data_IF_946584697498
#
_entry.id   IF_946584697498
#
_cell.length_a   1.000
_cell.length_b   1.000
_cell.length_c   1.000
_cell.angle_alpha   90.00
_cell.angle_beta   90.00
_cell.angle_gamma   90.00
#
_symmetry.space_group_name_H-M   'P 1'
#
loop_
_entity.id
_entity.type
_entity.pdbx_description
1 polymer ?
#
# COMPACT_ATOMS: atom_id res chain seq x y z
N UNK A 1 -97.27 -32.57 -15.17
CA UNK A 1 -96.57 -31.97 -14.56
C UNK A 1 -95.44 -31.25 -15.30
N UNK A 2 -95.66 -29.69 -14.78
CA UNK A 2 -95.09 -28.48 -15.95
C UNK A 2 -93.85 -29.01 -17.04
N UNK A 3 -94.04 -28.29 -18.43
CA UNK A 3 -93.88 -26.93 -18.79
C UNK A 3 -92.72 -27.27 -19.36
N UNK A 4 -92.38 -26.93 -20.68
CA UNK A 4 -91.80 -25.50 -21.80
C UNK A 4 -90.15 -25.74 -21.48
N UNK A 5 -89.09 -25.16 -22.28
CA UNK A 5 -89.34 -24.95 -23.78
C UNK A 5 -87.63 -24.71 -24.24
N UNK A 6 -87.07 -24.98 -25.39
CA UNK A 6 -86.55 -24.14 -26.10
C UNK A 6 -84.78 -23.75 -25.73
N UNK A 7 -83.75 -23.72 -26.40
CA UNK A 7 -83.43 -23.74 -28.00
C UNK A 7 -82.18 -23.75 -28.01
N UNK A 8 -80.93 -24.26 -29.07
CA UNK A 8 -80.11 -23.29 -30.03
C UNK A 8 -78.74 -23.21 -29.45
N UNK A 9 -77.74 -23.61 -30.37
CA UNK A 9 -77.02 -23.77 -31.00
C UNK A 9 -75.98 -23.12 -30.15
N UNK A 10 -74.11 -23.09 -30.59
CA UNK A 10 -73.69 -23.13 -31.77
C UNK A 10 -71.74 -23.86 -31.53
N UNK A 11 -71.68 -24.92 -32.50
CA UNK A 11 -70.67 -23.72 -33.53
C UNK A 11 -69.52 -23.57 -32.46
N UNK A 12 -67.61 -24.25 -33.16
CA UNK A 12 -67.45 -24.56 -34.63
C UNK A 12 -65.97 -25.29 -34.46
N UNK A 13 -65.63 -25.94 -35.09
CA UNK A 13 -64.39 -26.28 -35.88
C UNK A 13 -63.11 -25.63 -36.04
N UNK A 14 -61.95 -26.80 -35.02
CA UNK A 14 -60.62 -26.79 -34.97
C UNK A 14 -60.00 -26.93 -36.54
N UNK A 15 -60.25 -26.16 -37.25
CA UNK A 15 -59.15 -26.91 -39.01
C UNK A 15 -57.85 -25.87 -38.89
N UNK A 16 -56.80 -27.23 -38.85
CA UNK A 16 -55.29 -26.36 -38.76
C UNK A 16 -55.06 -26.20 -40.16
N UNK A 17 -54.24 -25.07 -40.59
CA UNK A 17 -53.75 -24.27 -41.28
C UNK A 17 -52.41 -24.80 -40.72
N UNK A 18 -51.30 -25.38 -41.66
CA UNK A 18 -50.25 -25.19 -42.01
C UNK A 18 -49.36 -24.30 -43.11
N UNK A 19 -48.95 -22.93 -43.00
CA UNK A 19 -48.59 -21.99 -43.87
C UNK A 19 -48.04 -20.89 -43.02
N UNK A 20 -46.87 -20.54 -42.45
CA UNK A 20 -45.74 -19.89 -43.08
C UNK A 20 -44.86 -19.38 -42.07
N UNK A 21 -43.47 -20.14 -42.20
CA UNK A 21 -42.47 -19.48 -41.64
C UNK A 21 -42.12 -19.21 -43.03
N UNK A 22 -42.31 -17.66 -42.72
CA UNK A 22 -41.50 -16.64 -43.32
C UNK A 22 -39.90 -16.89 -42.92
N UNK A 23 -38.95 -16.36 -43.84
CA UNK A 23 -37.60 -16.35 -43.32
C UNK A 23 -37.31 -15.44 -42.18
N UNK A 24 -37.15 -16.06 -40.91
CA UNK A 24 -36.60 -15.11 -39.88
C UNK A 24 -35.28 -14.93 -40.37
N UNK A 25 -35.24 -13.66 -41.19
CA UNK A 25 -34.10 -12.82 -41.70
C UNK A 25 -33.16 -12.56 -40.40
N UNK A 26 -32.29 -13.27 -40.29
CA UNK A 26 -30.95 -13.08 -39.14
C UNK A 26 -30.37 -11.95 -38.86
N UNK A 27 -30.52 -11.53 -39.76
CA UNK A 27 -30.21 -10.02 -39.51
C UNK A 27 -30.94 -8.62 -39.32
N UNK A 28 -32.31 -8.78 -39.18
CA UNK A 28 -33.12 -8.83 -37.59
C UNK A 28 -33.32 -8.14 -36.57
N UNK A 29 -31.91 -8.70 -35.98
CA UNK A 29 -30.90 -7.54 -35.24
C UNK A 29 -30.82 -6.61 -35.22
N UNK A 30 -31.46 -5.19 -35.13
CA UNK A 30 -31.25 -3.93 -35.50
C UNK A 30 -30.25 -3.60 -33.94
N UNK A 31 -28.92 -3.75 -34.07
CA UNK A 31 -28.09 -2.99 -33.13
C UNK A 31 -27.83 -1.91 -33.98
N UNK A 32 -28.60 -1.17 -33.35
CA UNK A 32 -27.98 0.45 -33.70
C UNK A 32 -26.39 0.24 -33.18
N UNK A 33 -25.82 0.97 -34.39
CA UNK A 33 -24.09 0.75 -34.54
C UNK A 33 -24.13 2.51 -33.46
N UNK A 34 -23.42 2.13 -32.81
CA UNK A 34 -23.13 3.02 -31.73
C UNK A 34 -21.99 3.65 -31.78
N UNK A 35 -20.94 4.83 -31.37
CA UNK A 35 -20.02 5.14 -31.14
C UNK A 35 -19.31 4.51 -29.79
N UNK A 36 -18.09 4.18 -29.82
CA UNK A 36 -17.75 3.89 -27.62
C UNK A 36 -15.98 4.51 -28.46
N UNK A 37 -15.51 4.36 -26.77
CA UNK A 37 -14.44 4.22 -26.41
C UNK A 37 -13.51 3.00 -26.45
N UNK A 38 -12.45 2.90 -27.23
CA UNK A 38 -12.08 1.48 -27.48
C UNK A 38 -11.14 1.25 -26.54
N UNK A 39 -11.17 0.74 -25.84
CA UNK A 39 -9.93 0.06 -24.57
C UNK A 39 -10.37 -1.32 -24.22
N UNK A 40 -9.23 -1.69 -23.29
CA UNK A 40 -9.50 -3.30 -22.92
C UNK A 40 -10.11 -3.25 -21.32
N UNK A 41 -9.97 -1.73 -20.87
CA UNK A 41 -10.35 -1.02 -19.42
C UNK A 41 -11.24 0.01 -19.74
N UNK A 42 -12.01 0.84 -19.42
CA UNK A 42 -12.32 1.72 -18.91
C UNK A 42 -11.59 2.12 -17.89
N UNK A 43 -10.72 1.69 -17.19
CA UNK A 43 -9.98 2.10 -16.31
C UNK A 43 -8.41 2.25 -16.46
N UNK A 44 -7.61 3.18 -16.74
CA UNK A 44 -6.16 3.32 -17.41
C UNK A 44 -5.53 3.69 -15.39
N UNK A 45 -4.53 3.01 -14.87
CA UNK A 45 -3.64 3.41 -13.38
C UNK A 45 -2.83 3.91 -13.59
N UNK A 46 -1.74 4.98 -12.91
CA UNK A 46 -0.89 5.27 -13.00
C UNK A 46 0.08 5.76 -11.70
N UNK A 47 1.02 5.65 -11.33
CA UNK A 47 1.55 5.61 -10.26
C UNK A 47 2.47 6.91 -10.36
N UNK A 48 1.91 7.92 -9.59
CA UNK A 48 3.02 9.11 -9.10
C UNK A 48 4.57 8.47 -8.61
N UNK A 49 5.67 8.52 -9.36
CA UNK A 49 6.94 8.26 -9.05
C UNK A 49 7.66 9.07 -9.03
N UNK A 50 8.52 9.00 -10.33
CA UNK A 50 9.79 10.14 -10.69
C UNK A 50 9.11 10.81 -12.07
N UNK A 51 8.25 10.75 -12.53
CA UNK A 51 8.04 10.91 -13.83
C UNK A 51 6.71 12.51 -13.11
N UNK A 52 6.95 13.52 -13.89
CA UNK A 52 6.46 14.55 -14.05
C UNK A 52 5.26 14.79 -14.77
N UNK A 53 5.24 13.80 -16.09
CA UNK A 53 4.56 14.03 -17.01
C UNK A 53 4.11 12.58 -17.83
N UNK A 54 2.78 12.35 -17.96
CA UNK A 54 2.34 11.10 -18.58
C UNK A 54 2.01 11.41 -19.82
N UNK A 55 1.49 10.60 -21.12
CA UNK A 55 0.74 10.79 -22.23
C UNK A 55 -0.13 9.44 -22.48
N UNK A 56 -1.79 9.28 -22.62
CA UNK A 56 -2.24 7.99 -22.61
C UNK A 56 -2.97 8.47 -23.99
N UNK A 57 -3.40 7.26 -25.03
CA UNK A 57 -4.30 7.67 -26.20
C UNK A 57 -5.32 6.82 -25.90
N UNK A 58 -6.22 7.94 -26.45
CA UNK A 58 -7.65 7.05 -26.54
C UNK A 58 -8.63 7.28 -28.22
N UNK A 59 -9.34 6.17 -28.15
CA UNK A 59 -9.46 5.72 -29.61
C UNK A 59 -11.14 5.56 -29.92
N UNK A 60 -11.87 6.30 -30.63
CA UNK A 60 -12.90 5.87 -30.74
C UNK A 60 -12.92 5.19 -31.76
N UNK A 61 -14.36 4.05 -31.71
CA UNK A 61 -14.46 3.14 -32.53
C UNK A 61 -16.41 2.64 -32.68
N UNK A 62 -16.23 2.31 -33.85
CA UNK A 62 -17.90 1.20 -33.70
C UNK A 62 -17.85 0.25 -34.46
N UNK A 63 -18.85 -0.50 -34.25
CA UNK A 63 -19.39 -2.25 -34.23
C UNK A 63 -19.17 -2.31 -36.13
N UNK A 64 -19.97 -1.77 -36.70
CA UNK A 64 -20.00 -1.76 -38.17
C UNK A 64 -19.15 0.14 -38.65
N UNK A 65 -18.61 -0.60 -40.18
CA UNK A 65 -18.10 0.46 -41.00
C UNK A 65 -19.46 1.86 -41.09
N UNK A 66 -19.36 3.23 -41.59
CA UNK A 66 -20.37 3.97 -41.60
C UNK A 66 -20.29 4.29 -43.01
N UNK A 67 -20.85 4.68 -43.65
CA UNK A 67 -21.05 5.07 -45.24
C UNK A 67 -20.53 6.79 -45.46
N UNK A 68 -20.11 7.40 -44.16
CA UNK A 68 -19.86 9.01 -44.02
C UNK A 68 -18.83 8.89 -42.95
N UNK A 69 -17.83 9.86 -42.63
CA UNK A 69 -16.90 10.44 -41.81
C UNK A 69 -17.44 10.01 -40.65
N UNK A 70 -16.91 10.31 -39.01
CA UNK A 70 -17.67 10.35 -38.09
C UNK A 70 -16.82 10.86 -37.57
N UNK A 71 -17.20 12.38 -37.14
CA UNK A 71 -16.24 13.46 -36.20
C UNK A 71 -16.45 13.12 -34.97
N UNK A 72 -15.67 12.67 -33.66
CA UNK A 72 -15.52 12.66 -32.10
C UNK A 72 -14.66 13.73 -31.84
N UNK A 73 -15.01 14.62 -30.63
CA UNK A 73 -14.33 15.35 -29.63
C UNK A 73 -14.21 14.04 -28.58
N UNK A 74 -13.57 14.70 -27.97
CA UNK A 74 -13.08 14.17 -26.73
C UNK A 74 -13.14 15.56 -25.49
N UNK A 75 -13.12 15.42 -24.11
CA UNK A 75 -12.34 16.53 -23.46
C UNK A 75 -12.67 15.49 -21.85
N UNK A 76 -11.38 16.57 -21.11
CA UNK A 76 -11.53 15.93 -19.89
C UNK A 76 -13.15 16.26 -18.91
N UNK A 77 -13.45 15.65 -17.93
CA UNK A 77 -14.87 15.95 -17.41
C UNK A 77 -14.22 15.40 -15.79
N UNK A 78 -13.99 16.24 -15.02
CA UNK A 78 -13.45 16.22 -13.57
C UNK A 78 -15.22 16.33 -12.73
N UNK A 79 -16.28 16.62 -13.49
CA UNK A 79 -17.53 16.41 -12.45
C UNK A 79 -18.53 15.39 -12.60
N UNK A 80 -17.48 13.84 -13.54
CA UNK A 80 -18.21 12.80 -13.96
C UNK A 80 -17.08 11.90 -12.97
N UNK A 81 -16.39 12.49 -11.54
CA UNK A 81 -15.64 11.66 -10.80
C UNK A 81 -16.81 10.62 -9.85
N UNK A 82 -17.47 11.40 -9.27
CA UNK A 82 -18.88 10.37 -8.82
C UNK A 82 -19.25 9.29 -9.36
N UNK A 83 -19.82 9.32 -10.92
CA UNK A 83 -19.95 8.55 -11.56
C UNK A 83 -18.87 6.89 -11.46
N UNK A 84 -17.34 6.92 -11.49
CA UNK A 84 -17.06 6.67 -11.17
C UNK A 84 -16.57 5.87 -9.98
N UNK A 85 -16.93 6.93 -8.78
CA UNK A 85 -17.13 5.98 -7.29
C UNK A 85 -18.22 5.22 -7.20
N UNK A 86 -19.21 5.83 -7.95
CA UNK A 86 -20.57 4.88 -7.68
C UNK A 86 -20.49 3.55 -8.76
N UNK A 87 -19.72 3.65 -9.61
CA UNK A 87 -19.53 2.45 -11.06
C UNK A 87 -18.37 1.26 -9.71
N UNK A 88 -17.33 1.91 -9.49
CA UNK A 88 -16.54 1.15 -8.81
C UNK A 88 -16.16 1.09 -7.43
N UNK A 89 -17.38 1.23 -6.67
CA UNK A 89 -17.63 0.84 -5.25
C UNK A 89 -16.51 1.86 -4.74
N UNK A 90 -15.35 3.03 -5.13
CA UNK A 90 -14.64 3.78 -4.79
C UNK A 90 -15.27 4.98 -3.73
N UNK A 91 -14.35 5.34 -2.84
CA UNK A 91 -15.20 6.04 -1.51
C UNK A 91 -14.54 6.94 -1.00
N UNK A 92 -12.47 7.07 -1.53
CA UNK A 92 -11.53 7.64 -1.45
C UNK A 92 -11.49 9.11 -2.44
N UNK A 93 -11.45 8.07 -3.68
CA UNK A 93 -11.05 9.37 -5.04
C UNK A 93 -11.43 10.24 -4.91
N UNK A 94 -10.74 11.67 -5.47
CA UNK A 94 -11.15 12.91 -5.78
C UNK A 94 -10.69 13.28 -7.27
N UNK A 95 -11.48 13.93 -8.02
CA UNK A 95 -11.10 14.79 -9.04
C UNK A 95 -9.79 15.13 -9.05
N UNK A 96 -8.96 15.04 -10.26
CA UNK A 96 -8.03 15.26 -10.51
C UNK A 96 -7.71 17.03 -10.65
N UNK A 97 -6.84 17.88 -10.10
CA UNK A 97 -7.19 19.04 -10.20
C UNK A 97 -6.95 19.59 -11.49
N UNK A 98 -7.27 20.75 -11.34
CA UNK A 98 -7.16 21.66 -13.05
C UNK A 98 -5.99 21.99 -13.54
N UNK A 99 -5.51 21.84 -14.60
CA UNK A 99 -4.45 22.12 -15.57
C UNK A 99 -3.38 20.84 -14.94
N UNK A 100 -3.71 19.76 -14.78
CA UNK A 100 -2.51 18.63 -14.89
C UNK A 100 -3.20 17.68 -16.01
N UNK A 101 -4.21 17.69 -16.29
CA UNK A 101 -4.54 16.70 -17.43
C UNK A 101 -4.88 18.04 -18.70
N UNK A 102 -4.58 17.57 -20.04
CA UNK A 102 -4.95 18.72 -21.31
C UNK A 102 -4.50 17.86 -22.31
N UNK A 103 -5.72 18.17 -23.55
CA UNK A 103 -5.69 17.20 -24.99
C UNK A 103 -5.70 18.13 -25.90
N UNK A 104 -4.17 18.17 -26.48
CA UNK A 104 -4.05 19.56 -27.74
C UNK A 104 -5.09 19.18 -28.95
N UNK A 105 -5.40 18.08 -29.27
CA UNK A 105 -5.80 17.68 -30.77
C UNK A 105 -7.12 16.91 -30.20
N UNK A 106 -8.11 17.30 -29.53
CA UNK A 106 -9.50 16.95 -28.66
C UNK A 106 -10.25 15.93 -29.72
N UNK A 107 -10.75 16.13 -31.07
CA UNK A 107 -11.31 15.88 -32.17
C UNK A 107 -10.25 14.66 -33.34
N UNK A 108 -10.89 13.80 -33.29
CA UNK A 108 -10.45 12.67 -34.26
C UNK A 108 -11.42 12.78 -35.06
N UNK A 109 -11.19 11.52 -36.46
CA UNK A 109 -12.20 11.31 -37.54
C UNK A 109 -12.23 9.82 -37.20
N UNK A 110 -12.98 8.84 -37.84
CA UNK A 110 -13.12 7.44 -38.17
C UNK A 110 -13.52 7.94 -39.79
N UNK A 111 -12.76 7.53 -40.33
CA UNK A 111 -13.59 8.22 -42.25
C UNK A 111 -14.29 7.12 -42.63
N UNK A 112 -14.92 7.08 -43.62
CA UNK A 112 -15.95 6.28 -44.20
C UNK A 112 -15.36 5.04 -44.55
N UNK A 113 -16.10 4.23 -44.31
CA UNK A 113 -15.42 2.23 -44.31
C UNK A 113 -14.14 1.75 -43.00
N UNK A 114 -13.81 2.40 -42.59
CA UNK A 114 -13.20 2.26 -41.29
C UNK A 114 -14.12 2.40 -40.16
N UNK A 115 -13.58 1.72 -38.68
CA UNK A 115 -14.07 1.46 -37.67
C UNK A 115 -13.27 1.74 -36.40
N UNK A 116 -12.42 2.16 -36.78
CA UNK A 116 -11.81 3.07 -35.32
C UNK A 116 -11.05 4.20 -36.12
N UNK A 117 -11.07 5.06 -34.99
CA UNK A 117 -10.56 6.44 -35.44
C UNK A 117 -8.85 6.64 -35.03
N UNK A 118 -8.18 7.60 -35.44
CA UNK A 118 -6.63 8.37 -35.23
C UNK A 118 -6.78 8.29 -33.33
N UNK A 119 -5.86 7.85 -33.10
CA UNK A 119 -5.77 7.77 -31.44
C UNK A 119 -5.54 9.58 -31.46
N UNK A 120 -6.11 9.86 -30.32
CA UNK A 120 -6.19 11.22 -29.96
C UNK A 120 -5.58 10.84 -27.82
N UNK A 121 -4.25 11.95 -27.95
CA UNK A 121 -3.41 11.86 -26.89
C UNK A 121 -4.16 13.17 -25.99
N UNK A 122 -4.15 12.35 -24.73
CA UNK A 122 -4.33 12.56 -23.40
C UNK A 122 -3.29 13.27 -22.19
N UNK A 123 -2.50 13.93 -21.89
CA UNK A 123 -1.59 14.17 -21.54
C UNK A 123 -1.92 15.13 -20.00
N UNK A 124 -0.65 14.53 -18.98
CA UNK A 124 -1.06 15.07 -17.92
C UNK A 124 0.29 15.95 -17.58
N UNK A 125 0.39 16.23 -16.95
CA UNK A 125 1.47 17.40 -16.61
C UNK A 125 1.59 18.02 -14.89
N UNK A 126 2.85 17.89 -14.15
CA UNK A 126 2.84 18.64 -12.80
C UNK A 126 2.38 17.55 -12.14
N UNK A 127 2.45 16.28 -12.58
CA UNK A 127 2.15 15.14 -11.95
C UNK A 127 2.29 14.95 -10.48
N UNK A 128 4.05 15.25 -9.98
CA UNK A 128 4.76 15.61 -9.26
C UNK A 128 3.90 16.59 -7.87
N UNK A 129 3.16 17.30 -8.55
CA UNK A 129 2.93 17.95 -7.34
C UNK A 129 1.59 17.62 -6.69
N UNK A 130 1.33 16.52 -6.97
CA UNK A 130 0.13 15.82 -6.86
C UNK A 130 0.31 15.17 -5.03
N UNK A 131 -0.66 15.07 -4.45
CA UNK A 131 -0.25 14.76 -2.93
C UNK A 131 -0.52 13.20 -2.91
N UNK A 132 0.76 12.61 -3.04
CA UNK A 132 1.17 11.03 -3.28
C UNK A 132 -0.10 10.02 -1.71
N UNK A 133 0.17 10.76 -1.20
CA UNK A 133 -1.22 10.31 0.20
C UNK A 133 -2.44 10.08 -0.27
N UNK A 134 -3.12 10.89 -1.93
CA UNK A 134 -4.56 11.27 -1.99
C UNK A 134 -4.78 10.04 -3.50
N UNK A 135 -6.13 9.39 -3.86
CA UNK A 135 -6.18 9.15 -4.94
C UNK A 135 -6.87 9.93 -5.84
N UNK A 136 -6.51 10.22 -7.07
CA UNK A 136 -7.41 11.07 -7.92
C UNK A 136 -7.65 10.22 -9.38
N UNK A 137 -9.15 10.89 -9.69
CA UNK A 137 -9.50 10.45 -10.94
C UNK A 137 -9.83 11.55 -11.75
N UNK A 138 -9.06 11.47 -13.21
CA UNK A 138 -9.30 11.84 -14.11
C UNK A 138 -10.46 11.40 -15.41
N UNK A 139 -11.68 11.71 -15.52
CA UNK A 139 -12.47 11.23 -16.70
C UNK A 139 -12.39 11.92 -17.58
N UNK A 140 -12.02 11.48 -18.82
CA UNK A 140 -12.08 11.77 -20.55
C UNK A 140 -13.65 11.26 -20.50
N UNK A 141 -14.13 12.31 -21.31
CA UNK A 141 -15.30 11.77 -21.86
C UNK A 141 -15.44 12.29 -23.46
N UNK A 142 -16.95 11.32 -23.83
CA UNK A 142 -17.03 11.77 -25.65
C UNK A 142 -17.77 13.27 -25.10
N UNK A 143 -17.51 14.26 -25.58
CA UNK A 143 -18.47 15.77 -25.48
C UNK A 143 -19.27 15.45 -26.61
N UNK A 144 -18.78 15.46 -27.88
CA UNK A 144 -19.70 15.54 -29.59
C UNK A 144 -19.37 13.94 -29.85
N UNK A 145 -20.45 14.25 -31.13
CA UNK A 145 -19.85 13.22 -32.15
C UNK A 145 -21.11 13.43 -33.63
N UNK A 146 -20.58 13.90 -34.23
CA UNK A 146 -21.06 13.65 -35.87
C UNK A 146 -21.35 12.62 -36.30
N UNK A 147 -21.89 12.59 -37.34
CA UNK A 147 -22.20 11.73 -38.24
C UNK A 147 -22.63 10.02 -37.72
N UNK A 148 -23.02 10.03 -36.39
CA UNK A 148 -23.60 8.32 -36.38
C UNK A 148 -24.63 8.57 -34.94
N UNK A 149 -25.50 7.60 -35.31
CA UNK A 149 -27.00 7.91 -34.28
C UNK A 149 -26.57 8.06 -32.65
N UNK A 150 -25.32 7.93 -32.29
CA UNK A 150 -25.01 7.92 -31.01
C UNK A 150 -23.81 7.44 -30.11
N UNK A 151 -23.78 7.77 -29.25
CA UNK A 151 -23.20 6.97 -28.27
C UNK A 151 -23.73 6.03 -27.36
N UNK A 152 -22.51 4.98 -27.23
CA UNK A 152 -22.82 3.81 -26.12
C UNK A 152 -22.81 4.42 -24.79
N UNK A 153 -23.40 4.73 -23.83
CA UNK A 153 -23.19 5.05 -22.76
C UNK A 153 -22.24 4.17 -21.94
N UNK A 154 -22.42 3.10 -21.77
CA UNK A 154 -21.58 2.51 -21.42
C UNK A 154 -19.96 2.53 -21.25
N UNK A 155 -19.70 2.94 -22.35
CA UNK A 155 -18.03 2.71 -23.04
C UNK A 155 -18.24 4.71 -23.31
N UNK A 156 -18.83 5.34 -22.90
CA UNK A 156 -18.37 7.18 -23.04
C UNK A 156 -17.39 7.65 -22.76
N UNK A 157 -17.30 7.05 -21.27
CA UNK A 157 -16.03 7.95 -20.37
C UNK A 157 -14.78 6.36 -20.54
N UNK A 158 -13.48 6.79 -20.39
CA UNK A 158 -12.68 6.28 -19.41
C UNK A 158 -11.95 7.48 -18.34
N UNK A 159 -11.32 6.25 -17.33
CA UNK A 159 -11.02 7.78 -16.20
C UNK A 159 -9.61 6.74 -15.50
N UNK A 160 -8.60 7.90 -15.71
CA UNK A 160 -7.69 7.88 -15.38
C UNK A 160 -7.05 8.01 -14.22
N UNK A 161 -6.22 6.81 -13.49
CA UNK A 161 -6.54 7.18 -11.73
C UNK A 161 -4.95 7.10 -11.38
N UNK A 162 -4.55 8.44 -10.73
CA UNK A 162 -3.45 8.37 -10.03
C UNK A 162 -3.39 8.07 -8.53
N UNK A 163 -2.22 7.82 -7.88
CA UNK A 163 -2.07 7.20 -6.69
C UNK A 163 -0.44 7.26 -6.21
N UNK A 164 -0.22 7.81 -5.04
CA UNK A 164 1.46 7.70 -5.10
C UNK A 164 2.19 6.08 -5.34
N UNK A 165 3.29 6.11 -6.07
CA UNK A 165 3.76 4.70 -6.01
C UNK A 165 4.21 4.12 -4.26
N UNK A 166 3.78 2.80 -4.18
CA UNK A 166 4.33 2.13 -2.60
C UNK A 166 5.46 2.21 -2.79
N UNK A 167 6.03 2.73 -1.74
CA UNK A 167 7.61 2.45 -1.19
C UNK A 167 7.68 1.07 -0.81
N UNK A 168 7.15 0.14 -0.25
CA UNK A 168 7.41 -0.65 0.40
C UNK A 168 6.26 -1.69 0.05
N UNK A 169 6.51 -2.59 -1.17
CA UNK A 169 5.64 -4.01 -1.99
C UNK A 169 5.74 -4.90 -1.33
N UNK A 170 6.51 -5.62 -0.23
CA UNK A 170 6.85 -6.67 0.40
C UNK A 170 7.21 -6.30 1.74
N UNK A 171 6.75 -7.42 2.73
CA UNK A 171 7.27 -7.09 4.34
C UNK A 171 7.56 -8.57 4.57
N UNK A 172 7.94 -8.60 5.42
CA UNK A 172 8.13 -9.90 6.30
C UNK A 172 7.06 -10.15 7.55
N UNK A 173 6.43 -11.53 7.76
CA UNK A 173 5.29 -11.50 8.71
C UNK A 173 6.58 -12.54 9.83
N UNK A 174 6.77 -11.82 10.98
CA UNK A 174 7.73 -12.62 11.84
C UNK A 174 7.40 -13.56 13.22
N UNK A 175 6.02 -14.18 12.78
CA UNK A 175 4.97 -14.62 14.25
C UNK A 175 6.12 -15.84 14.38
N UNK A 176 5.70 -16.16 15.52
CA UNK A 176 6.45 -17.65 16.10
C UNK A 176 7.89 -17.32 15.38
N UNK A 177 8.90 -16.83 14.96
CA UNK A 177 9.90 -16.51 14.33
C UNK A 177 10.84 -15.61 15.16
N UNK A 178 12.05 -15.66 14.75
CA UNK A 178 13.14 -14.99 15.28
C UNK A 178 14.55 -14.69 14.00
N UNK A 179 15.34 -13.49 14.41
CA UNK A 179 16.51 -12.93 13.37
C UNK A 179 17.23 -12.79 14.47
N UNK A 180 18.61 -12.73 13.85
CA UNK A 180 19.67 -12.22 14.55
C UNK A 180 20.75 -11.47 13.81
N UNK A 181 21.32 -10.59 13.55
CA UNK A 181 22.86 -9.75 13.01
C UNK A 181 24.17 -10.93 13.35
N UNK A 182 25.06 -11.19 12.71
CA UNK A 182 26.46 -11.17 13.17
C UNK A 182 26.90 -10.00 12.82
N UNK A 183 27.27 -8.86 13.65
CA UNK A 183 28.14 -7.59 13.81
C UNK A 183 29.39 -8.35 13.41
N UNK A 184 30.12 -9.20 14.27
CA UNK A 184 31.69 -9.61 14.33
C UNK A 184 32.51 -8.55 15.22
N UNK A 185 33.50 -8.06 15.01
CA UNK A 185 34.19 -6.55 15.44
C UNK A 185 33.89 -5.54 14.92
N UNK A 186 33.00 -5.48 14.85
CA UNK A 186 32.22 -4.12 14.21
C UNK A 186 32.09 -2.46 15.37
N UNK A 187 33.58 -1.87 15.35
CA UNK A 187 33.53 -1.08 15.99
C UNK A 187 31.92 0.36 15.94
N UNK A 188 31.54 -0.06 15.17
CA UNK A 188 30.27 1.04 15.09
C UNK A 188 29.50 0.50 15.56
N UNK A 189 28.81 -0.61 16.68
CA UNK A 189 28.37 -0.64 17.59
C UNK A 189 28.89 -1.77 18.85
N UNK A 190 29.89 -0.79 18.91
CA UNK A 190 30.41 -1.28 19.91
C UNK A 190 30.72 0.24 20.84
N UNK A 191 30.25 -0.36 22.30
CA UNK A 191 30.19 0.71 23.44
C UNK A 191 29.70 2.36 23.03
N UNK A 192 28.75 2.48 22.19
CA UNK A 192 27.85 3.58 21.66
C UNK A 192 27.53 3.99 22.65
N UNK A 193 28.16 5.37 22.77
CA UNK A 193 27.31 6.69 23.84
C UNK A 193 25.89 7.22 23.08
N UNK A 194 25.99 7.16 21.69
CA UNK A 194 24.55 7.71 21.22
C UNK A 194 23.94 6.25 20.13
N UNK A 195 22.70 6.18 19.97
CA UNK A 195 22.38 5.39 18.67
C UNK A 195 20.76 5.58 18.53
N UNK A 196 20.66 5.32 17.26
CA UNK A 196 18.77 5.17 17.28
C UNK A 196 18.51 4.12 16.74
N UNK A 197 17.33 3.12 17.61
CA UNK A 197 16.82 1.83 16.71
C UNK A 197 15.78 2.38 16.23
N UNK A 198 15.45 1.92 14.58
CA UNK A 198 14.10 1.84 14.22
C UNK A 198 13.51 0.68 13.68
N UNK A 199 12.15 0.84 13.68
CA UNK A 199 11.28 -0.49 13.15
C UNK A 199 9.69 -0.26 12.56
N UNK A 200 9.62 -0.41 11.63
CA UNK A 200 8.25 -0.23 11.11
C UNK A 200 7.22 -2.00 11.38
N UNK A 201 6.43 -1.82 12.11
CA UNK A 201 5.66 -2.85 13.15
C UNK A 201 3.91 -2.52 12.37
N UNK A 202 3.86 -3.41 12.29
CA UNK A 202 2.25 -3.90 12.57
C UNK A 202 1.39 -5.30 12.59
N UNK A 203 1.23 -5.13 14.49
CA UNK A 203 1.50 -6.33 15.01
C UNK A 203 -0.49 -6.97 14.68
N UNK A 204 -0.26 -8.22 15.01
CA UNK A 204 -1.15 -9.14 14.50
C UNK A 204 -2.09 -9.22 15.65
N UNK A 205 -1.07 -9.56 16.44
CA UNK A 205 -1.91 -9.76 17.80
C UNK A 205 -0.94 -9.24 18.91
N UNK A 206 -1.27 -8.43 19.90
CA UNK A 206 -0.93 -8.44 21.18
C UNK A 206 -1.85 -8.61 22.67
N UNK A 207 -1.58 -10.02 23.03
CA UNK A 207 -2.27 -10.99 24.19
C UNK A 207 -1.48 -11.27 24.99
N UNK A 208 0.03 -11.60 25.01
CA UNK A 208 0.88 -11.83 25.85
C UNK A 208 1.42 -11.09 26.33
N UNK A 209 2.51 -11.85 27.63
CA UNK A 209 2.94 -10.90 28.47
C UNK A 209 4.08 -9.79 28.09
N UNK A 210 4.65 -10.59 27.28
CA UNK A 210 5.84 -10.02 26.41
C UNK A 210 5.54 -9.96 24.73
N UNK A 211 5.91 -8.98 23.84
CA UNK A 211 6.45 -9.38 22.74
C UNK A 211 7.48 -8.77 22.49
N UNK A 212 8.49 -9.43 21.78
CA UNK A 212 9.85 -8.66 21.40
C UNK A 212 10.33 -8.08 19.77
N UNK A 213 10.30 -6.67 19.62
CA UNK A 213 10.80 -6.23 18.73
C UNK A 213 12.23 -6.64 18.37
N UNK A 214 12.83 -5.91 18.97
CA UNK A 214 14.29 -5.84 18.38
C UNK A 214 15.05 -5.21 19.48
N UNK A 215 16.61 -5.80 19.60
CA UNK A 215 17.72 -5.87 21.06
C UNK A 215 18.64 -6.47 21.65
N UNK A 216 19.17 -6.27 22.92
CA UNK A 216 19.27 -7.58 24.01
C UNK A 216 18.89 -7.38 25.23
N UNK A 217 18.04 -8.63 25.64
CA UNK A 217 17.61 -8.20 27.23
C UNK A 217 18.50 -8.00 28.06
N UNK A 218 18.04 -7.78 29.10
CA UNK A 218 18.71 -7.24 30.31
C UNK A 218 19.85 -5.67 29.86
N UNK A 219 19.65 -5.47 28.57
CA UNK A 219 20.71 -4.95 28.39
C UNK A 219 20.30 -3.22 27.71
N UNK A 220 19.21 -3.31 26.38
CA UNK A 220 18.65 -2.70 25.67
C UNK A 220 17.94 -3.32 24.60
N UNK A 221 16.51 -3.20 24.97
CA UNK A 221 15.24 -4.24 24.62
C UNK A 221 14.14 -3.03 24.20
N UNK A 222 13.52 -3.02 22.69
CA UNK A 222 12.31 -2.81 22.86
C UNK A 222 11.56 -3.83 22.41
N UNK A 223 9.97 -3.64 23.57
CA UNK A 223 9.25 -4.74 23.31
C UNK A 223 7.72 -4.24 24.01
N UNK A 224 7.03 -5.22 23.75
CA UNK A 224 5.56 -4.75 24.15
C UNK A 224 4.99 -5.22 25.24
N UNK A 225 4.26 -4.78 26.16
CA UNK A 225 4.17 -5.12 27.19
C UNK A 225 4.94 -5.75 28.18
N UNK A 226 4.38 -5.76 29.68
CA UNK A 226 4.80 -6.70 30.74
C UNK A 226 4.15 -7.04 32.03
N UNK A 227 4.73 -7.88 32.90
CA UNK A 227 3.91 -8.03 34.25
C UNK A 227 3.46 -6.20 34.77
N UNK A 228 1.94 -6.37 34.77
CA UNK A 228 1.56 -5.11 34.90
C UNK A 228 1.15 -3.81 34.17
N UNK A 229 2.17 -4.13 32.54
CA UNK A 229 1.90 -3.06 31.22
C UNK A 229 1.10 -3.79 30.33
N UNK A 230 0.14 -3.27 29.38
CA UNK A 230 -0.75 -3.59 28.75
C UNK A 230 0.01 -4.27 27.67
N UNK A 231 -0.28 -5.28 27.38
CA UNK A 231 0.52 -6.29 26.01
C UNK A 231 0.28 -4.91 24.75
N UNK A 232 -0.52 -4.10 24.47
CA UNK A 232 -0.20 -2.97 23.54
C UNK A 232 0.33 -2.50 23.66
N UNK A 233 1.03 -2.05 24.58
CA UNK A 233 1.80 -0.83 25.22
C UNK A 233 3.47 -1.15 25.02
N UNK A 234 4.08 -0.12 24.32
CA UNK A 234 5.62 -0.56 23.63
C UNK A 234 6.54 -0.07 25.38
N UNK A 235 7.39 -0.75 25.55
CA UNK A 235 8.65 -0.36 26.47
C UNK A 235 9.45 -0.96 26.23
N UNK A 236 10.87 0.21 26.40
CA UNK A 236 11.85 0.03 26.27
C UNK A 236 12.69 -0.08 27.65
N UNK A 237 13.30 -1.16 27.67
CA UNK A 237 14.34 -1.58 29.33
C UNK A 237 15.50 -1.51 28.60
N UNK A 238 16.50 -1.26 29.30
CA UNK A 238 17.72 -0.84 29.66
C UNK A 238 18.37 -1.92 30.99
N UNK A 239 19.28 -1.45 30.68
CA UNK A 239 20.40 -2.24 32.34
C UNK A 239 20.22 -1.51 33.50
N UNK A 240 20.48 -2.09 34.46
CA UNK A 240 20.35 -1.68 36.30
C UNK A 240 18.90 -1.02 36.35
N UNK A 241 18.14 -1.89 35.79
CA UNK A 241 16.13 -2.30 36.12
C UNK A 241 15.59 -0.76 34.92
N UNK A 242 15.91 -0.39 34.24
CA UNK A 242 15.79 1.11 33.76
C UNK A 242 14.38 0.49 32.49
N UNK A 243 13.43 0.83 32.65
CA UNK A 243 12.25 1.13 32.12
C UNK A 243 12.07 2.16 31.37
N UNK A 244 11.17 2.73 30.85
CA UNK A 244 10.83 3.82 30.22
C UNK A 244 9.00 3.38 28.92
N UNK A 245 8.23 3.57 29.54
CA UNK A 245 7.19 3.26 29.03
C UNK A 245 5.53 4.15 29.88
N UNK A 246 4.71 4.34 28.79
CA UNK A 246 3.29 5.07 30.11
C UNK A 246 2.50 4.51 28.85
N UNK A 247 0.97 5.03 28.96
CA UNK A 247 -0.55 4.62 28.12
C UNK A 247 -0.49 5.68 26.65
N UNK A 248 0.31 6.42 26.61
CA UNK A 248 0.50 7.03 25.49
C UNK A 248 1.28 6.25 24.56
N UNK A 249 2.09 4.95 25.02
CA UNK A 249 3.02 4.36 23.86
C UNK A 249 2.03 2.93 23.64
N UNK A 250 0.73 3.25 23.45
CA UNK A 250 -0.57 1.89 22.77
C UNK A 250 -0.21 1.94 21.38
N UNK A 251 0.23 1.00 21.36
CA UNK A 251 -0.08 0.73 19.59
C UNK A 251 -1.01 -0.64 18.95
N UNK A 252 -2.15 0.29 18.01
CA UNK A 252 -3.23 -0.63 17.51
C UNK A 252 -2.62 -2.07 16.91
N UNK A 253 -3.38 -3.32 17.06
CA UNK A 253 -2.78 -4.32 16.02
C UNK A 253 -3.71 -3.72 14.66
N UNK A 254 -3.32 -4.47 13.46
CA UNK A 254 -3.69 -4.72 12.31
C UNK A 254 -2.80 -3.05 11.71
N UNK A 255 -2.14 -1.90 11.97
CA UNK A 255 -2.15 -0.88 11.49
C UNK A 255 -0.24 -1.02 11.75
N UNK A 256 -0.13 -0.24 10.91
CA UNK A 256 1.45 0.33 10.69
C UNK A 256 1.84 1.45 11.71
N UNK A 257 2.93 1.30 12.66
CA UNK A 257 3.82 2.28 13.34
C UNK A 257 4.89 1.80 12.88
N UNK A 258 5.17 3.41 13.08
CA UNK A 258 6.61 3.43 12.75
C UNK A 258 7.26 3.66 14.36
N UNK A 259 8.11 3.16 15.00
CA UNK A 259 8.91 3.43 16.28
C UNK A 259 10.17 3.41 16.12
N UNK A 260 10.71 4.65 16.72
CA UNK A 260 12.21 5.15 16.71
C UNK A 260 12.42 5.34 18.44
N UNK A 261 13.44 4.61 18.38
CA UNK A 261 14.36 4.67 20.03
C UNK A 261 15.28 5.22 19.62
N UNK A 262 15.70 6.37 20.36
CA UNK A 262 17.34 7.03 20.47
C UNK A 262 17.69 6.91 21.87
N UNK A 263 18.64 7.04 21.80
CA UNK A 263 19.75 6.83 23.10
C UNK A 263 20.92 7.51 23.15
N UNK A 264 21.33 8.74 23.90
CA UNK A 264 22.37 9.45 24.05
C UNK A 264 22.92 10.16 25.49
N UNK A 265 24.24 9.29 25.80
CA UNK A 265 24.97 10.19 27.04
C UNK A 265 24.99 10.97 27.20
N UNK A 266 24.01 11.74 28.11
CA UNK A 266 24.30 13.45 28.49
C UNK A 266 25.46 13.62 29.84
N UNK A 267 25.31 12.84 30.55
CA UNK A 267 26.00 12.92 31.88
C UNK A 267 26.72 12.06 32.17
N UNK A 268 27.92 11.33 32.93
CA UNK A 268 28.03 10.25 33.16
C UNK A 268 27.33 9.62 34.16
N UNK A 269 27.01 8.25 33.68
CA UNK A 269 26.15 7.19 34.28
C UNK A 269 24.23 7.96 33.88
N UNK A 270 24.17 8.58 33.09
CA UNK A 270 22.95 9.49 32.74
C UNK A 270 22.97 9.44 31.28
N UNK A 271 21.67 8.80 30.77
CA UNK A 271 21.93 8.70 29.03
C UNK A 271 20.67 9.13 28.94
N UNK A 272 20.14 10.03 28.18
CA UNK A 272 18.77 10.08 27.53
C UNK A 272 17.81 9.17 26.73
N UNK A 273 16.87 8.81 26.86
CA UNK A 273 16.53 7.70 25.84
C UNK A 273 14.93 8.72 25.48
N UNK A 274 15.04 8.73 24.33
CA UNK A 274 13.50 8.82 23.59
C UNK A 274 13.05 8.01 22.74
N UNK A 275 11.58 8.29 22.88
CA UNK A 275 10.65 7.18 21.89
C UNK A 275 9.85 8.04 21.27
N UNK A 276 9.49 7.66 20.25
CA UNK A 276 8.36 8.58 19.18
C UNK A 276 7.88 6.89 18.28
N UNK A 277 6.63 7.70 17.84
CA UNK A 277 5.52 7.02 17.52
C UNK A 277 5.26 7.79 16.07
N UNK A 278 5.42 6.94 14.78
CA UNK A 278 5.14 7.65 13.35
C UNK A 278 5.30 9.20 13.56
N UNK A 279 6.79 9.69 13.61
CA UNK A 279 7.54 11.12 14.08
C UNK A 279 7.26 11.51 15.65
N UNK A 280 6.33 11.22 15.92
CA UNK A 280 5.59 12.31 16.96
C UNK A 280 6.77 11.98 18.43
N UNK A 281 7.43 12.36 19.02
CA UNK A 281 8.04 12.22 20.41
C UNK A 281 6.46 11.85 21.67
N UNK A 282 6.94 10.53 21.95
CA UNK A 282 5.46 10.29 23.06
C UNK A 282 6.10 10.37 24.14
N UNK A 283 7.56 9.77 24.61
CA UNK A 283 8.11 9.98 25.40
C UNK A 283 9.43 9.77 26.09
N UNK A 284 10.00 10.29 27.04
CA UNK A 284 11.58 10.35 27.08
C UNK A 284 11.81 10.21 28.97
N UNK A 285 13.16 10.09 28.95
CA UNK A 285 13.41 9.52 30.56
C UNK A 285 14.84 9.75 30.54
N UNK A 286 15.60 9.17 31.74
CA UNK A 286 17.09 8.77 31.93
C UNK A 286 17.25 7.64 32.20
N UNK A 287 18.06 6.95 31.76
CA UNK A 287 18.96 5.54 31.55
C UNK A 287 19.78 5.58 32.69
N UNK A 288 20.42 4.86 33.60
CA UNK A 288 21.48 4.98 34.58
C UNK A 288 22.60 4.24 34.00
N UNK A 289 23.50 4.87 32.89
CA UNK A 289 24.29 3.75 31.96
C UNK A 289 25.17 4.57 31.16
N UNK A 290 26.40 4.79 30.44
CA UNK A 290 26.81 5.30 29.60
C UNK A 290 27.02 5.09 28.13
N UNK A 291 26.94 3.52 28.38
CA UNK A 291 27.24 3.02 26.61
C UNK A 291 26.04 1.95 26.72
N UNK A 292 25.96 1.12 25.07
CA UNK A 292 25.71 0.12 24.90
C UNK A 292 26.87 -0.84 24.28
N UNK A 293 26.93 -1.68 23.89
CA UNK A 293 27.55 -2.75 23.17
C UNK A 293 26.46 -3.77 22.38
N UNK A 294 26.33 -3.62 21.09
CA UNK A 294 25.61 -4.61 19.93
C UNK A 294 26.70 -5.73 19.58
N UNK A 295 27.38 -5.51 19.52
CA UNK A 295 28.50 -6.54 18.77
C UNK A 295 28.93 -7.52 20.09
N UNK A 296 27.93 -8.36 20.65
CA UNK A 296 27.90 -9.52 21.42
C UNK A 296 27.86 -10.77 20.54
N UNK A 297 28.77 -11.70 20.79
CA UNK A 297 28.53 -12.91 19.71
C UNK A 297 27.02 -13.51 19.76
N UNK A 298 26.79 -13.91 18.46
CA UNK A 298 24.84 -14.41 18.71
C UNK A 298 25.44 -15.75 19.22
N UNK A 299 24.45 -15.93 19.85
CA UNK A 299 24.43 -17.81 20.17
C UNK A 299 22.59 -18.31 21.05
N UNK A 300 22.46 -18.87 21.15
CA UNK A 300 21.17 -19.61 21.61
C UNK A 300 20.45 -19.33 22.88
N UNK A 301 21.44 -18.20 24.06
CA UNK A 301 21.20 -18.43 24.94
C UNK A 301 20.84 -19.41 26.23
N UNK A 302 21.98 -20.35 25.47
CA UNK A 302 21.96 -21.61 26.11
C UNK A 302 22.96 -21.85 27.31
N UNK A 303 22.60 -22.50 28.37
CA UNK A 303 23.96 -22.94 29.39
C UNK A 303 24.36 -22.40 30.33
N UNK A 304 25.29 -22.51 31.38
CA UNK A 304 25.88 -21.34 32.03
C UNK A 304 26.80 -21.01 31.96
N UNK A 305 26.76 -19.94 30.82
CA UNK A 305 27.82 -18.99 30.24
C UNK A 305 27.80 -18.13 28.78
N UNK A 306 26.60 -18.49 28.61
CA UNK A 306 26.26 -17.37 27.80
C UNK A 306 26.15 -15.81 27.92
N UNK A 307 26.14 -15.08 27.08
CA UNK A 307 25.79 -13.50 27.35
C UNK A 307 24.70 -13.56 26.46
N UNK A 308 23.76 -12.65 26.92
CA UNK A 308 22.55 -11.76 26.32
C UNK A 308 23.36 -11.18 24.83
N UNK A 309 22.74 -11.31 23.37
CA UNK A 309 22.87 -10.99 22.43
C UNK A 309 21.94 -10.69 21.75
N UNK A 310 21.92 -10.01 20.61
CA UNK A 310 20.78 -8.72 19.69
C UNK A 310 20.36 -9.79 18.78
N UNK A 311 18.63 -9.75 18.79
CA UNK A 311 17.77 -10.41 18.75
C UNK A 311 16.40 -9.75 18.13
N UNK A 312 16.07 -9.69 16.71
CA UNK A 312 14.34 -9.35 16.73
C UNK A 312 13.78 -10.80 16.92
N UNK A 313 12.13 -10.75 17.24
CA UNK A 313 11.25 -11.24 18.00
C UNK A 313 11.66 -12.25 18.58
N UNK A 314 13.20 -12.44 19.77
CA UNK A 314 13.38 -13.13 20.58
C UNK A 314 13.83 -12.10 22.12
N UNK A 315 13.31 -12.81 23.17
CA UNK A 315 14.28 -12.44 24.42
C UNK A 315 14.20 -13.32 25.08
N UNK A 316 14.73 -14.22 25.85
CA UNK A 316 14.62 -14.87 27.12
C UNK A 316 13.89 -16.36 26.73
N UNK A 317 12.77 -16.39 26.29
CA UNK A 317 12.09 -17.29 26.09
C UNK A 317 11.24 -16.87 24.14
N UNK A 318 10.95 -18.41 24.00
CA UNK A 318 10.45 -18.64 22.80
C UNK A 318 9.13 -17.76 22.67
N UNK A 319 8.44 -18.05 23.42
CA UNK A 319 6.84 -17.54 23.72
C UNK A 319 6.73 -15.73 23.64
N UNK A 320 7.88 -15.23 23.43
CA UNK A 320 8.12 -13.72 23.29
C UNK A 320 8.44 -13.16 22.61
N UNK A 321 7.79 -13.69 21.48
CA UNK A 321 7.71 -13.50 20.02
C UNK A 321 7.24 -12.66 19.59
N UNK A 322 7.46 -11.98 18.65
CA UNK A 322 6.60 -10.67 18.28
C UNK A 322 5.75 -11.27 17.06
N UNK A 323 4.25 -11.26 17.39
CA UNK A 323 3.21 -11.66 16.88
C UNK A 323 2.96 -10.53 15.71
N UNK A 324 3.34 -10.58 14.57
CA UNK A 324 2.84 -9.78 13.22
C UNK A 324 4.17 -9.39 11.90
N UNK A 325 3.89 -8.34 11.19
CA UNK A 325 4.58 -7.90 10.32
C UNK A 325 6.08 -6.66 11.09
N UNK A 326 6.78 -7.23 10.46
CA UNK A 326 7.87 -6.45 10.16
C UNK A 326 8.40 -5.31 9.29
N UNK A 327 9.42 -4.13 8.98
CA UNK A 327 9.67 -3.63 7.77
C UNK A 327 10.73 -2.80 8.36
N UNK A 328 11.58 -1.90 7.65
CA UNK A 328 12.58 -0.89 7.75
C UNK A 328 12.84 -1.34 9.32
N UNK A 329 13.84 -2.11 9.30
CA UNK A 329 14.56 -2.35 10.72
C UNK A 329 15.99 -1.60 10.73
N UNK A 330 16.51 -0.82 11.33
CA UNK A 330 17.51 0.18 11.43
C UNK A 330 18.80 0.18 12.77
N UNK A 331 19.40 0.45 12.61
CA UNK A 331 20.22 0.92 13.62
C UNK A 331 21.13 2.16 13.33
N UNK A 332 21.02 3.21 13.42
CA UNK A 332 22.02 4.37 13.59
C UNK A 332 22.76 4.48 14.87
N UNK A 333 23.77 4.95 14.72
CA UNK A 333 25.00 5.24 15.32
C UNK A 333 25.64 6.47 15.93
N UNK A 334 24.17 7.10 15.69
CA UNK A 334 23.83 8.19 16.46
C UNK A 334 22.69 8.44 16.52
N UNK A 335 22.39 9.76 17.85
CA UNK A 335 21.02 9.77 18.46
C UNK A 335 20.35 10.54 17.01
N UNK A 336 19.06 10.34 16.32
CA UNK A 336 18.67 11.28 14.88
C UNK A 336 18.09 12.31 16.06
N UNK A 337 17.57 13.36 15.52
CA UNK A 337 16.77 14.74 15.65
C UNK A 337 15.02 14.14 14.90
N UNK A 338 14.61 14.94 16.28
CA UNK A 338 12.83 14.48 15.59
C UNK A 338 12.74 15.07 14.10
N UNK A 339 12.84 16.15 13.84
CA UNK A 339 12.79 16.80 12.79
C UNK A 339 13.61 15.71 11.44
N UNK A 340 15.08 14.56 11.65
CA UNK A 340 14.90 13.60 10.51
C UNK A 340 14.05 12.65 10.81
N UNK A 341 13.42 11.70 12.18
CA UNK A 341 12.67 11.20 12.68
C UNK A 341 11.55 11.38 11.53
N UNK A 342 10.84 12.51 11.78
CA UNK A 342 10.21 12.49 11.01
C UNK A 342 9.67 13.38 9.44
N UNK A 343 11.15 13.07 8.82
CA UNK A 343 10.86 13.42 7.43
C UNK A 343 10.29 12.60 6.63
N UNK A 344 10.27 13.37 5.77
CA UNK A 344 8.92 12.55 4.41
C UNK A 344 9.32 11.56 4.12
N UNK A 345 8.79 10.84 4.24
CA UNK A 345 9.09 9.13 3.73
C UNK A 345 10.15 8.12 4.54
N UNK A 346 10.48 9.11 5.77
CA UNK A 346 11.69 7.91 6.57
C UNK A 346 11.07 7.76 6.95
N UNK A 347 9.77 6.94 7.19
CA UNK A 347 9.19 5.57 8.16
C UNK A 347 9.24 4.46 7.11
N UNK A 348 9.18 4.80 5.52
CA UNK A 348 9.88 3.29 4.75
C UNK A 348 10.43 3.17 4.01
N UNK A 349 11.13 4.34 3.97
CA UNK A 349 12.63 4.40 2.91
C UNK A 349 13.72 5.17 3.53
N UNK A 350 15.03 5.22 3.97
CA UNK A 350 16.01 6.06 3.98
C UNK A 350 17.43 5.67 2.72
N UNK A 351 17.94 6.47 2.54
CA UNK A 351 18.96 6.75 1.55
C UNK A 351 19.95 5.50 2.43
N UNK A 352 19.97 4.25 2.04
CA UNK A 352 21.17 3.37 2.73
C UNK A 352 22.61 4.04 3.28
N UNK A 353 23.01 4.84 2.54
CA UNK A 353 24.49 5.49 3.00
C UNK A 353 24.12 6.76 3.48
N UNK A 354 23.07 6.56 3.92
CA UNK A 354 22.90 8.01 5.17
C UNK A 354 23.85 7.62 6.03
N UNK A 355 24.41 8.95 6.59
CA UNK A 355 25.51 9.52 7.61
C UNK A 355 24.88 8.38 8.76
N UNK A 356 26.41 8.12 9.52
CA UNK A 356 25.73 6.67 10.75
C UNK A 356 24.92 5.76 10.84
N UNK A 357 24.20 5.48 9.76
CA UNK A 357 23.12 4.30 9.66
C UNK A 357 24.32 3.03 9.20
N UNK A 358 23.95 1.92 10.37
CA UNK A 358 25.34 0.95 10.90
C UNK A 358 24.59 -0.76 10.47
N UNK A 359 22.87 -0.23 10.41
CA UNK A 359 22.57 -1.59 9.81
C UNK A 359 21.26 -0.83 9.24
N UNK A 360 20.64 -1.21 7.98
CA UNK A 360 19.19 -1.35 7.93
C UNK A 360 18.62 -2.72 6.88
N UNK A 361 17.84 -3.50 7.39
CA UNK A 361 16.94 -4.77 6.99
C UNK A 361 15.60 -3.36 6.67
N UNK A 362 15.09 -3.93 5.46
CA UNK A 362 14.11 -3.24 4.95
C UNK A 362 13.15 -4.67 5.04
N UNK A 363 13.66 -5.79 5.12
CA UNK A 363 12.75 -7.08 5.01
C UNK A 363 11.79 -7.11 3.91
N UNK A 364 12.24 -6.72 2.41
CA UNK A 364 11.49 -6.74 1.32
C UNK A 364 11.77 -7.94 0.53
N UNK A 365 12.37 -9.04 0.94
CA UNK A 365 13.34 -9.63 -0.11
C UNK A 365 12.48 -10.67 -0.62
N UNK A 366 11.09 -11.23 -0.02
CA UNK A 366 10.40 -11.59 -0.86
C UNK A 366 10.38 -13.51 -0.92
N UNK A 367 11.29 -13.97 -0.53
CA UNK A 367 11.44 -15.49 0.20
C UNK A 367 12.57 -16.26 0.77
N UNK A 368 12.65 -17.28 1.22
CA UNK A 368 13.93 -17.56 2.29
C UNK A 368 13.81 -16.97 3.39
N UNK A 369 15.33 -17.29 3.74
CA UNK A 369 15.48 -16.86 5.49
C UNK A 369 16.90 -15.79 5.89
N UNK A 370 17.01 -15.23 5.05
CA UNK A 370 18.17 -14.11 4.97
C UNK A 370 17.03 -12.17 4.87
N UNK A 371 17.46 -11.89 5.94
CA UNK A 371 16.66 -10.43 5.51
C UNK A 371 17.81 -9.48 5.23
N UNK A 372 18.25 -9.01 4.07
CA UNK A 372 19.47 -8.30 3.64
C UNK A 372 19.10 -6.89 4.56
N UNK A 373 21.14 -7.07 4.94
CA UNK A 373 21.21 -5.56 5.02
C UNK A 373 21.76 -4.73 4.19
N UNK A 374 20.95 -3.83 3.96
CA UNK A 374 21.35 -2.50 2.66
C UNK A 374 22.33 -1.38 2.83
N UNK A 375 22.53 -1.44 4.45
CA UNK A 375 23.69 -0.78 4.55
C UNK A 375 25.05 -1.10 3.84
N UNK A 376 25.82 -0.12 3.80
CA UNK A 376 27.22 -0.35 3.19
C UNK A 376 27.88 -1.67 3.89
N UNK A 377 27.60 -1.89 5.24
CA UNK A 377 28.56 -3.05 6.05
C UNK A 377 27.75 -4.69 5.53
N UNK A 378 26.59 -4.58 5.22
CA UNK A 378 26.22 -6.02 4.69
C UNK A 378 25.88 -7.34 6.29
N UNK A 379 25.49 -6.46 7.31
CA UNK A 379 25.20 -7.64 8.15
C UNK A 379 23.77 -8.28 8.35
N UNK A 380 23.90 -8.37 7.06
CA UNK A 380 22.92 -8.97 7.15
C UNK A 380 21.87 -9.98 8.48
N UNK A 381 20.59 -10.27 8.64
CA UNK A 381 19.94 -11.41 9.45
C UNK A 381 19.76 -12.29 8.86
N UNK A 382 19.57 -13.54 10.20
CA UNK A 382 19.90 -14.84 9.46
C UNK A 382 18.38 -14.68 10.06
N UNK A 383 17.42 -15.50 9.83
CA UNK A 383 16.03 -15.44 10.07
C UNK A 383 16.19 -17.44 10.38
N UNK A 384 15.53 -17.88 11.46
CA UNK A 384 15.42 -18.75 11.95
C UNK A 384 15.12 -19.70 11.24
N UNK A 385 13.56 -20.07 10.46
CA UNK A 385 13.03 -20.44 9.66
C UNK A 385 12.03 -19.35 8.72
N UNK A 386 12.11 -20.17 7.59
CA UNK A 386 11.10 -19.29 6.36
C UNK A 386 10.06 -18.32 6.58
N UNK A 387 10.32 -17.23 6.89
CA UNK A 387 8.56 -16.94 7.25
C UNK A 387 7.65 -16.12 6.31
N UNK A 388 6.78 -15.89 6.30
CA UNK A 388 5.66 -15.50 5.59
C UNK A 388 6.10 -14.39 4.97
N UNK A 389 6.32 -14.31 3.36
CA UNK A 389 6.34 -12.72 2.71
C UNK A 389 5.41 -11.89 2.55
N UNK A 390 4.37 -10.97 2.61
CA UNK A 390 3.53 -10.66 2.60
C UNK A 390 3.84 -9.14 1.91
N UNK A 391 2.43 -9.50 0.55
CA UNK A 391 2.22 -8.07 -0.01
C UNK A 391 1.49 -6.89 0.26
N UNK A 392 2.20 -5.76 0.12
CA UNK A 392 1.60 -4.94 0.70
C UNK A 392 1.29 -3.46 0.30
N UNK A 393 1.12 -2.05 0.54
CA UNK A 393 0.91 -1.37 -0.71
C UNK A 393 1.44 0.16 0.26
N UNK A 394 2.54 0.03 1.13
CA UNK A 394 2.97 1.55 1.77
C UNK A 394 3.54 2.65 1.13
N UNK A 395 3.33 3.84 2.01
CA UNK A 395 1.88 4.41 2.59
C UNK A 395 0.61 4.04 2.33
N UNK A 396 0.37 3.22 2.95
CA UNK A 396 -1.47 2.97 2.47
C UNK A 396 -2.29 4.41 2.92
N UNK A 397 -2.68 4.46 1.58
CA UNK A 397 -4.29 5.45 1.59
C UNK A 397 -4.94 5.38 2.25
N UNK A 398 -5.60 6.04 3.49
CA UNK A 398 -6.43 5.85 4.02
C UNK A 398 -8.32 5.57 3.12
N UNK A 399 -8.51 4.85 3.37
CA UNK A 399 -10.04 4.02 2.59
C UNK A 399 -11.48 5.18 3.44
#
# INVERSE_FOLDING_TARGET
MKMKTISVIASLTALLALASCEHEDTDRQHYDNKLFISAASLTDEMLIDEADSYSRDIVAAVAKPESQDITVTFRPAPELVDNYKQAYYDTVSIALPDGVCRIDEPTTTILAGNVQSSPVSVTFENVLSLDRNQRYVMPVTIESVEGIGGVLRSAKTCYFLFRGASLINIVVDLSENRAWPEFGNFDEVQDMYAFTMEALVNPTTLNKTISTVMGIEDTFLIRMGDSGVDPSQLQVVGAASSKLTDESLKIPTGEWTHIAVTFECIAQNQSEVKIYLNGELKKEGIFYLNSINFAIPHSNESGSSFKRCFWVGYSFTSDRYFDGKLSELRIWNRALTADEIAAENHFYRVDPSSEGLVAYWKLDDGAGTVGKDYSPYGHDLTIESEPDWVQVELPQIAE
#
